data_IF_126048523102
#
_entry.id   IF_126048523102
#
_cell.length_a   1.000
_cell.length_b   1.000
_cell.length_c   1.000
_cell.angle_alpha   90.00
_cell.angle_beta   90.00
_cell.angle_gamma   90.00
#
_symmetry.space_group_name_H-M   'P 1'
#
loop_
_entity.id
_entity.type
_entity.pdbx_description
1 polymer ?
#
# COMPACT_ATOMS: atom_id res chain seq x y z
N UNK A 1 -9.54 -2.50 -19.16
CA UNK A 1 -8.52 -2.46 -18.41
C UNK A 1 -8.26 -3.75 -17.53
N UNK A 2 -9.04 -3.39 -16.61
CA UNK A 2 -8.83 -4.35 -15.30
C UNK A 2 -8.61 -6.08 -15.45
N UNK A 3 -9.37 -6.73 -16.36
CA UNK A 3 -9.40 -7.94 -16.87
C UNK A 3 -8.71 -8.39 -17.55
N UNK A 4 -7.40 -7.57 -18.57
CA UNK A 4 -6.39 -8.04 -19.23
C UNK A 4 -5.38 -8.31 -17.80
N UNK A 5 -5.31 -7.49 -17.12
CA UNK A 5 -4.49 -6.82 -15.96
C UNK A 5 -4.05 -8.85 -14.99
N UNK A 6 -5.71 -8.97 -14.63
CA UNK A 6 -6.00 -10.26 -14.42
C UNK A 6 -5.96 -11.52 -14.73
N UNK A 7 -5.58 -11.32 -16.23
CA UNK A 7 -5.21 -12.49 -17.02
C UNK A 7 -3.94 -12.47 -17.22
N UNK A 8 -3.38 -11.71 -16.82
CA UNK A 8 -1.71 -11.68 -17.14
C UNK A 8 -1.25 -11.57 -16.04
N UNK A 9 -1.67 -11.65 -14.64
CA UNK A 9 -1.40 -12.07 -13.31
C UNK A 9 -1.89 -13.51 -12.77
N UNK A 10 -2.36 -14.13 -13.56
CA UNK A 10 -2.81 -15.28 -13.33
C UNK A 10 -1.66 -16.75 -14.21
N UNK A 11 -1.13 -15.77 -15.20
CA UNK A 11 -0.34 -16.68 -15.60
C UNK A 11 1.04 -17.22 -15.83
N UNK A 12 1.92 -17.06 -14.35
CA UNK A 12 2.48 -17.63 -13.79
C UNK A 12 2.26 -18.77 -13.19
N UNK A 13 0.92 -18.76 -12.65
CA UNK A 13 0.09 -19.62 -11.55
C UNK A 13 -0.92 -20.91 -12.16
N UNK A 14 -0.72 -20.44 -13.63
CA UNK A 14 -1.57 -21.54 -14.72
C UNK A 14 -0.60 -22.54 -15.34
N UNK A 15 0.01 -21.86 -15.59
CA UNK A 15 1.64 -21.80 -16.78
C UNK A 15 1.98 -23.57 -16.13
N UNK A 16 2.47 -23.84 -14.92
CA UNK A 16 2.79 -25.26 -14.57
C UNK A 16 2.16 -26.15 -14.16
N UNK A 17 0.53 -25.62 -14.05
CA UNK A 17 -0.69 -26.97 -14.54
C UNK A 17 -0.96 -26.94 -15.79
N UNK A 18 -1.04 -26.23 -16.62
CA UNK A 18 -0.84 -26.67 -18.45
C UNK A 18 0.52 -27.36 -18.46
N UNK A 19 1.33 -27.07 -18.11
CA UNK A 19 2.54 -28.04 -18.71
C UNK A 19 2.34 -29.48 -17.68
N UNK A 20 1.68 -29.71 -16.69
CA UNK A 20 1.67 -31.15 -16.43
C UNK A 20 0.66 -31.57 -17.00
N UNK A 21 -0.47 -31.17 -17.61
CA UNK A 21 -1.71 -31.58 -18.15
C UNK A 21 -1.42 -32.27 -19.55
N UNK A 22 -0.55 -31.24 -19.96
CA UNK A 22 -0.20 -31.76 -21.53
C UNK A 22 1.20 -32.41 -21.72
N UNK A 23 1.45 -32.67 -19.81
CA UNK A 23 2.85 -33.93 -20.33
C UNK A 23 1.89 -35.08 -19.59
N UNK A 24 1.30 -34.86 -18.98
CA UNK A 24 -0.26 -36.24 -19.01
C UNK A 24 -0.50 -36.76 -19.85
N UNK A 25 -1.03 -35.75 -20.80
CA UNK A 25 -1.98 -36.25 -22.28
C UNK A 25 -0.87 -36.30 -23.26
N UNK A 26 0.72 -36.24 -23.33
CA UNK A 26 1.45 -36.64 -24.20
C UNK A 26 2.33 -38.15 -23.78
N UNK A 27 2.02 -38.35 -22.59
CA UNK A 27 2.52 -39.32 -22.38
C UNK A 27 1.34 -40.54 -22.11
N UNK A 28 0.12 -40.13 -22.41
CA UNK A 28 -1.22 -41.26 -22.11
C UNK A 28 -1.23 -41.15 -20.71
N UNK A 29 -0.53 -40.75 -19.93
CA UNK A 29 -1.18 -40.45 -18.32
C UNK A 29 -2.47 -40.66 -17.51
N UNK A 30 -3.68 -41.68 -17.59
CA UNK A 30 -4.75 -41.33 -16.88
C UNK A 30 -5.12 -40.58 -16.08
N UNK A 31 -5.86 -40.17 -16.00
CA UNK A 31 -6.54 -39.02 -14.88
C UNK A 31 -7.07 -40.21 -13.55
N UNK A 32 -6.33 -39.97 -12.51
CA UNK A 32 -6.31 -40.56 -11.05
C UNK A 32 -6.39 -40.17 -10.22
N UNK A 33 -6.42 -40.62 -8.88
CA UNK A 33 -6.66 -39.60 -7.39
C UNK A 33 -5.32 -39.43 -7.66
N UNK A 34 -4.05 -40.45 -7.60
CA UNK A 34 -2.89 -39.81 -7.56
C UNK A 34 -2.62 -38.21 -8.65
N UNK A 35 -2.96 -38.40 -9.99
CA UNK A 35 -2.76 -37.33 -10.46
C UNK A 35 -3.32 -35.85 -10.36
N UNK A 36 -4.46 -36.21 -9.74
CA UNK A 36 -5.76 -34.89 -8.70
C UNK A 36 -4.94 -34.80 -8.12
N UNK A 37 -4.09 -35.50 -6.97
CA UNK A 37 -3.70 -34.43 -6.04
C UNK A 37 -2.28 -33.98 -6.62
N UNK A 38 -1.79 -34.35 -7.44
CA UNK A 38 -0.58 -33.47 -8.24
C UNK A 38 -1.20 -32.25 -8.55
N UNK A 39 -2.07 -31.97 -9.25
CA UNK A 39 -3.11 -31.31 -10.24
C UNK A 39 -3.38 -29.87 -8.39
N UNK A 40 -3.81 -30.43 -7.69
CA UNK A 40 -4.11 -29.59 -6.30
C UNK A 40 -3.20 -28.94 -5.51
N UNK A 41 -1.83 -29.60 -5.39
CA UNK A 41 -0.66 -29.09 -4.84
C UNK A 41 -0.26 -28.02 -5.98
N UNK A 42 -0.23 -28.13 -7.38
CA UNK A 42 0.17 -27.06 -8.00
C UNK A 42 -0.09 -26.18 -8.27
N UNK A 43 -1.79 -25.84 -7.84
CA UNK A 43 -2.37 -24.75 -7.58
C UNK A 43 -1.73 -24.08 -6.56
N UNK A 44 -1.73 -24.91 -5.45
CA UNK A 44 -0.97 -24.24 -3.87
C UNK A 44 -0.37 -23.94 -4.28
N UNK A 45 0.78 -24.18 -4.85
CA UNK A 45 2.43 -23.71 -4.69
C UNK A 45 2.51 -22.67 -5.52
N UNK A 46 1.99 -22.61 -6.68
CA UNK A 46 2.12 -21.91 -7.59
C UNK A 46 1.63 -20.08 -6.99
N UNK A 47 0.72 -20.71 -6.48
CA UNK A 47 0.18 -19.27 -5.59
C UNK A 47 1.21 -18.90 -4.63
N UNK A 48 1.22 -19.64 -3.94
CA UNK A 48 2.42 -19.58 -2.48
C UNK A 48 3.45 -18.57 -3.32
N UNK A 49 3.93 -19.54 -4.31
CA UNK A 49 5.70 -18.55 -5.00
C UNK A 49 5.21 -17.23 -4.91
N UNK A 50 4.28 -16.58 -6.09
CA UNK A 50 4.13 -15.56 -6.42
C UNK A 50 3.75 -14.72 -5.70
N UNK A 51 3.04 -15.18 -4.53
CA UNK A 51 2.48 -14.60 -2.95
C UNK A 51 3.81 -13.59 -2.34
N UNK A 52 5.00 -14.30 -2.34
CA UNK A 52 5.74 -14.44 -1.58
C UNK A 52 6.67 -12.97 -2.82
N UNK A 53 6.80 -13.80 -3.78
CA UNK A 53 7.54 -12.94 -4.70
C UNK A 53 7.08 -11.35 -4.51
N UNK A 54 5.57 -11.28 -4.86
CA UNK A 54 4.71 -9.71 -4.65
C UNK A 54 5.03 -9.10 -3.13
N UNK A 55 5.02 -9.40 -2.38
CA UNK A 55 5.55 -9.19 -1.30
C UNK A 55 6.71 -8.38 -1.01
N UNK A 56 7.20 -8.78 -0.91
CA UNK A 56 8.91 -8.45 -1.52
C UNK A 56 9.06 -7.49 -2.39
N UNK A 57 8.53 -7.88 -3.76
CA UNK A 57 8.87 -6.61 -5.08
C UNK A 57 8.01 -5.42 -3.95
N UNK A 58 6.91 -5.28 -3.45
CA UNK A 58 6.32 -4.21 -3.41
C UNK A 58 7.40 -3.26 -1.81
N UNK A 59 7.58 -4.55 -0.79
CA UNK A 59 8.25 -4.10 -0.11
C UNK A 59 9.86 -3.62 -0.53
N UNK A 60 10.24 -3.38 -1.81
CA UNK A 60 11.66 -3.02 -2.18
C UNK A 60 11.42 -2.00 -3.04
N UNK A 61 10.32 -2.02 -3.76
CA UNK A 61 9.37 -0.63 -4.37
C UNK A 61 9.30 0.37 -3.60
N UNK A 62 8.90 0.21 -2.53
CA UNK A 62 8.62 0.86 -0.85
C UNK A 62 9.92 1.70 -0.36
N UNK A 63 10.94 0.89 -0.76
CA UNK A 63 11.87 1.31 0.23
C UNK A 63 13.29 1.90 -1.61
N UNK A 64 12.76 1.66 -2.46
CA UNK A 64 13.59 2.16 -3.92
C UNK A 64 12.74 3.20 -4.66
N UNK A 65 13.11 3.96 -4.79
CA UNK A 65 12.74 4.94 -6.10
C UNK A 65 12.75 4.21 -7.45
N UNK A 66 12.90 3.11 -7.73
CA UNK A 66 13.34 3.05 -9.28
C UNK A 66 12.44 1.29 -9.45
N UNK A 67 11.83 1.15 -10.07
CA UNK A 67 11.05 -0.40 -10.69
C UNK A 67 12.60 -1.46 -10.73
N UNK A 68 13.05 -0.96 -11.64
CA UNK A 68 14.45 -1.50 -12.22
C UNK A 68 14.83 -2.21 -10.96
N UNK A 69 15.66 -1.53 -9.61
CA UNK A 69 15.81 -1.83 -8.72
C UNK A 69 15.34 -2.37 -7.78
N UNK A 70 14.26 -2.27 -7.90
CA UNK A 70 13.23 -3.43 -6.82
C UNK A 70 13.40 -4.53 -7.72
N UNK A 71 12.90 -4.68 -8.82
CA UNK A 71 13.09 -5.77 -9.13
C UNK A 71 14.17 -6.93 -9.36
N UNK A 72 15.59 -6.32 -9.11
CA UNK A 72 16.78 -7.15 -8.91
C UNK A 72 17.39 -7.30 -7.73
N UNK A 73 16.46 -6.73 -6.75
CA UNK A 73 16.66 -6.75 -5.44
C UNK A 73 16.05 -7.89 -4.81
N UNK A 74 14.74 -8.09 -5.64
CA UNK A 74 13.91 -8.75 -5.29
C UNK A 74 14.17 -10.27 -5.52
N UNK A 75 14.48 -10.29 -6.96
CA UNK A 75 14.83 -11.61 -7.54
C UNK A 75 16.09 -11.97 -6.68
N UNK A 76 17.10 -11.45 -6.72
CA UNK A 76 18.52 -11.94 -5.93
C UNK A 76 18.02 -11.98 -4.10
N UNK A 77 17.30 -11.52 -3.49
CA UNK A 77 16.18 -11.50 -2.18
C UNK A 77 15.66 -12.94 -2.25
N UNK A 78 14.76 -13.72 -3.19
CA UNK A 78 13.72 -14.88 -3.07
C UNK A 78 14.62 -15.62 -3.82
N UNK A 79 15.70 -15.38 -4.75
CA UNK A 79 16.38 -16.88 -5.59
C UNK A 79 16.82 -17.87 -4.80
N UNK A 80 17.71 -17.48 -3.44
CA UNK A 80 18.22 -18.50 -3.04
C UNK A 80 16.99 -19.25 -1.70
N UNK A 81 16.41 -18.78 -1.27
CA UNK A 81 14.88 -19.33 -0.44
C UNK A 81 14.24 -20.30 -1.19
N UNK A 82 13.78 -19.86 -2.33
CA UNK A 82 12.80 -20.48 -3.16
C UNK A 82 13.23 -21.43 -4.04
N UNK A 83 14.72 -21.40 -4.26
CA UNK A 83 15.81 -22.41 -4.82
C UNK A 83 16.05 -23.67 -4.14
N UNK A 84 16.37 -23.42 -2.88
CA UNK A 84 16.33 -24.06 -1.83
C UNK A 84 14.87 -25.11 -1.32
N UNK A 85 13.74 -24.42 -1.29
CA UNK A 85 12.96 -25.01 -0.71
C UNK A 85 12.19 -25.85 -1.81
N UNK A 86 12.03 -25.65 -3.23
CA UNK A 86 11.86 -26.39 -4.16
C UNK A 86 12.95 -27.72 -4.91
N UNK A 87 13.88 -27.49 -4.10
CA UNK A 87 15.00 -28.44 -4.56
C UNK A 87 14.47 -29.33 -3.67
N UNK A 88 14.65 -28.90 -2.36
CA UNK A 88 13.86 -29.92 -1.44
C UNK A 88 12.72 -30.36 -1.49
N UNK A 89 11.46 -29.67 -1.66
CA UNK A 89 9.99 -30.62 -2.55
C UNK A 89 10.40 -31.57 -3.17
N UNK A 90 11.43 -31.12 -4.44
CA UNK A 90 11.74 -31.73 -5.26
C UNK A 90 12.30 -33.55 -5.08
N UNK A 91 13.30 -33.30 -4.12
CA UNK A 91 13.71 -34.71 -3.53
C UNK A 91 12.43 -35.19 -3.00
N UNK A 92 11.61 -35.06 -2.21
CA UNK A 92 11.00 -35.10 -1.54
C UNK A 92 9.84 -35.72 -2.10
N UNK A 93 9.75 -35.22 -3.28
CA UNK A 93 8.61 -36.25 -4.19
C UNK A 93 8.74 -37.11 -5.00
N UNK A 94 10.15 -37.12 -5.42
CA UNK A 94 10.62 -37.92 -6.22
C UNK A 94 11.13 -39.35 -5.39
N UNK A 95 10.88 -39.22 -3.56
CA UNK A 95 10.90 -40.67 -3.13
C UNK A 95 9.73 -41.20 -3.12
N UNK A 96 8.45 -40.44 -3.84
CA UNK A 96 7.23 -41.35 -3.88
C UNK A 96 7.78 -42.32 -5.30
N UNK A 97 8.61 -42.21 -6.19
CA UNK A 97 8.71 -42.75 -7.45
C UNK A 97 9.14 -44.07 -6.80
N UNK A 98 9.37 -44.60 -5.41
CA UNK A 98 9.50 -46.21 -5.45
C UNK A 98 8.68 -46.92 -4.75
N UNK A 99 6.97 -45.97 -4.85
CA UNK A 99 6.32 -46.37 -4.29
C UNK A 99 5.58 -47.76 -5.40
N UNK A 100 4.94 -48.94 -4.35
CA UNK A 100 4.52 -50.26 -5.35
C UNK A 100 3.34 -49.67 -6.01
N UNK A 101 2.64 -48.90 -5.49
CA UNK A 101 1.19 -48.60 -5.89
C UNK A 101 1.66 -47.16 -7.28
N UNK A 102 0.84 -47.50 -7.98
CA UNK A 102 1.13 -46.69 -9.35
C UNK A 102 0.57 -45.17 -9.11
N UNK A 103 -1.00 -44.73 -8.39
CA UNK A 103 -0.79 -43.68 -8.32
C UNK A 103 -0.16 -42.65 -7.13
N UNK A 104 0.30 -43.36 -6.81
CA UNK A 104 1.49 -42.99 -5.41
C UNK A 104 2.45 -42.57 -6.33
N UNK A 105 3.47 -43.58 -7.12
CA UNK A 105 4.77 -43.08 -8.43
C UNK A 105 4.30 -42.19 -8.85
N UNK A 106 2.95 -41.71 -10.04
CA UNK A 106 2.38 -41.27 -10.89
C UNK A 106 2.28 -39.84 -10.01
N UNK A 107 1.82 -39.58 -8.62
CA UNK A 107 1.63 -38.33 -7.86
C UNK A 107 3.27 -37.86 -7.29
N UNK A 108 4.22 -38.50 -6.89
CA UNK A 108 5.03 -38.12 -6.90
C UNK A 108 5.97 -37.48 -8.22
N UNK A 109 6.37 -38.57 -9.42
CA UNK A 109 6.77 -37.79 -10.38
C UNK A 109 6.26 -36.61 -10.87
N UNK A 110 4.86 -36.59 -11.52
CA UNK A 110 3.91 -35.01 -11.46
C UNK A 110 4.44 -33.68 -10.67
N UNK A 111 3.94 -34.21 -9.50
CA UNK A 111 4.35 -33.11 -8.52
C UNK A 111 5.98 -32.68 -8.63
N UNK A 112 6.89 -33.20 -8.68
CA UNK A 112 8.25 -33.40 -8.59
C UNK A 112 8.35 -32.16 -10.01
N UNK A 113 7.18 -32.69 -11.14
CA UNK A 113 8.06 -31.66 -12.42
C UNK A 113 6.83 -30.92 -12.54
N UNK A 114 5.95 -30.59 -11.47
CA UNK A 114 5.36 -29.17 -11.10
C UNK A 114 6.16 -28.30 -10.84
N UNK A 115 6.86 -28.38 -10.09
CA UNK A 115 7.65 -28.07 -8.63
C UNK A 115 8.76 -27.21 -9.23
N UNK A 116 9.57 -28.23 -10.22
CA UNK A 116 10.42 -27.87 -10.91
C UNK A 116 9.88 -26.58 -12.44
N UNK A 117 9.12 -26.95 -12.76
CA UNK A 117 8.30 -25.87 -13.82
C UNK A 117 7.95 -24.99 -13.08
N UNK A 118 6.74 -25.14 -12.21
CA UNK A 118 6.95 -23.42 -11.42
C UNK A 118 8.38 -22.77 -10.86
N UNK A 119 9.56 -23.89 -10.33
CA UNK A 119 10.40 -22.47 -10.21
C UNK A 119 10.93 -21.74 -11.55
N UNK A 120 10.73 -22.41 -12.57
CA UNK A 120 11.25 -21.43 -13.75
C UNK A 120 10.12 -20.28 -13.76
N UNK A 121 8.97 -20.99 -13.88
CA UNK A 121 7.95 -19.75 -14.20
C UNK A 121 7.97 -18.87 -13.41
N UNK A 122 8.09 -18.78 -12.07
CA UNK A 122 8.63 -18.10 -11.05
C UNK A 122 10.05 -16.92 -10.90
N UNK A 123 11.15 -17.47 -11.81
CA UNK A 123 12.08 -16.76 -12.37
C UNK A 123 12.14 -16.10 -13.11
N UNK A 124 10.92 -16.71 -14.60
CA UNK A 124 10.81 -15.90 -15.89
C UNK A 124 9.74 -15.51 -15.88
N UNK A 125 8.31 -15.83 -15.53
CA UNK A 125 6.73 -15.25 -15.98
C UNK A 125 6.67 -14.33 -15.09
N UNK A 126 6.79 -14.39 -13.95
CA UNK A 126 6.09 -13.58 -12.45
C UNK A 126 7.23 -12.26 -12.64
N UNK A 127 8.75 -12.06 -12.89
CA UNK A 127 9.07 -10.75 -13.23
C UNK A 127 8.73 -10.22 -14.39
N UNK A 128 7.77 -10.58 -15.38
CA UNK A 128 7.67 -10.36 -16.92
C UNK A 128 6.43 -9.92 -16.66
N UNK A 129 5.59 -10.42 -16.15
CA UNK A 129 4.66 -10.42 -15.33
C UNK A 129 4.30 -8.83 -14.41
N UNK A 130 5.19 -8.88 -13.69
CA UNK A 130 4.89 -7.68 -12.66
C UNK A 130 5.69 -6.69 -13.16
N UNK A 131 6.85 -6.76 -13.95
CA UNK A 131 7.36 -5.36 -14.40
C UNK A 131 6.22 -4.90 -15.55
N UNK A 132 5.56 -5.53 -16.86
CA UNK A 132 3.96 -5.36 -17.38
C UNK A 132 3.38 -4.68 -16.60
N UNK A 133 3.31 -4.97 -15.55
CA UNK A 133 1.55 -4.39 -15.17
C UNK A 133 2.64 -3.98 -13.62
N UNK A 134 2.20 -2.80 -13.19
CA UNK A 134 1.89 -2.25 -11.92
C UNK A 134 0.88 -2.65 -11.53
N UNK A 135 0.96 -4.01 -10.70
CA UNK A 135 0.26 -4.58 -9.97
C UNK A 135 0.38 -4.15 -8.42
N UNK A 136 -1.04 -3.63 -8.27
CA UNK A 136 -1.16 -2.92 -7.42
C UNK A 136 -1.80 -4.45 -6.28
N UNK A 137 -0.87 -4.47 -5.15
CA UNK A 137 -1.10 -6.02 -4.63
C UNK A 137 -2.58 -5.85 -3.36
N UNK A 138 -2.91 -7.43 -3.84
CA UNK A 138 -4.52 -6.93 -3.12
C UNK A 138 -4.37 -6.18 -1.94
N UNK A 139 -3.21 -6.10 -0.99
CA UNK A 139 -3.16 -5.04 0.34
C UNK A 139 -2.89 -4.02 -0.01
N UNK A 140 -2.35 -3.50 -1.45
CA UNK A 140 -2.49 -1.88 -2.22
C UNK A 140 -4.32 -1.77 -2.65
N UNK A 141 -4.58 -3.08 -3.09
CA UNK A 141 -6.20 -2.53 -3.11
C UNK A 141 -7.37 -2.55 -2.15
N UNK A 142 -6.52 -3.07 -0.78
CA UNK A 142 -7.46 -2.94 0.38
C UNK A 142 -7.34 -1.92 1.18
N UNK A 143 -6.02 -1.38 0.93
CA UNK A 143 -5.37 -0.15 1.31
C UNK A 143 -5.90 0.83 0.71
N UNK A 144 -6.24 1.00 -0.90
CA UNK A 144 -7.25 1.60 -1.58
C UNK A 144 -8.64 1.81 -1.11
N UNK A 145 -9.22 0.89 -0.53
CA UNK A 145 -10.41 0.88 -0.12
C UNK A 145 -10.52 1.25 1.34
N UNK A 146 -10.06 0.89 2.23
CA UNK A 146 -9.91 1.52 3.97
C UNK A 146 -9.81 3.12 3.05
N UNK A 147 -9.10 3.46 2.61
CA UNK A 147 -7.94 5.00 2.29
C UNK A 147 -9.72 5.67 1.43
N UNK A 148 -10.31 4.83 0.66
CA UNK A 148 -11.36 6.07 -0.04
C UNK A 148 -12.43 6.36 0.56
N UNK A 149 -12.71 5.42 1.40
CA UNK A 149 -14.21 6.08 2.35
C UNK A 149 -13.23 7.23 3.58
N UNK A 150 -12.45 6.88 3.86
CA UNK A 150 -11.83 8.35 4.70
C UNK A 150 -11.47 9.46 3.51
N UNK A 151 -10.95 9.21 2.62
CA UNK A 151 -11.06 10.08 1.27
C UNK A 151 -11.85 10.47 1.23
N UNK A 152 -13.29 9.94 0.74
CA UNK A 152 -14.24 10.35 0.48
C UNK A 152 -15.23 11.57 1.56
N UNK A 153 -14.97 10.86 2.68
CA UNK A 153 -15.60 11.85 4.07
C UNK A 153 -14.66 13.01 4.27
N UNK A 154 -13.22 12.99 3.39
CA UNK A 154 -12.74 14.18 4.11
C UNK A 154 -13.07 15.87 3.07
N UNK A 155 -13.23 16.60 4.06
CA UNK A 155 -13.58 17.94 3.61
C UNK A 155 -12.83 18.49 2.14
N UNK A 156 -11.86 18.20 2.13
CA UNK A 156 -10.43 18.74 1.39
C UNK A 156 -11.27 17.74 -0.32
N UNK A 157 -11.66 16.74 0.05
CA UNK A 157 -12.46 16.24 -1.19
C UNK A 157 -13.49 16.30 -1.77
N UNK A 158 -14.34 17.03 -0.91
CA UNK A 158 -16.03 17.78 -1.33
C UNK A 158 -16.26 17.69 -2.43
N UNK A 159 -17.23 17.19 -3.40
CA UNK A 159 -17.53 17.62 -4.48
C UNK A 159 -16.50 17.09 -5.87
N UNK A 160 -15.59 16.43 -5.45
CA UNK A 160 -14.80 16.07 -6.37
C UNK A 160 -14.86 14.47 -7.05
N UNK A 161 -14.66 14.12 -7.84
CA UNK A 161 -14.93 13.13 -8.76
C UNK A 161 -13.99 11.94 -8.21
N UNK A 162 -14.10 10.57 -7.92
CA UNK A 162 -12.97 9.78 -7.36
C UNK A 162 -11.70 9.49 -8.54
N UNK A 163 -11.65 9.82 -9.71
CA UNK A 163 -10.85 9.91 -10.60
C UNK A 163 -9.97 11.01 -10.14
N UNK A 164 -10.09 12.21 -10.09
CA UNK A 164 -9.83 13.44 -9.19
C UNK A 164 -9.41 13.37 -8.32
N UNK A 165 -9.84 12.64 -7.15
CA UNK A 165 -9.15 12.55 -5.86
C UNK A 165 -7.91 11.40 -6.16
N UNK A 166 -7.94 10.41 -6.64
CA UNK A 166 -6.87 9.39 -6.91
C UNK A 166 -5.59 10.21 -7.62
N UNK A 167 -5.81 11.00 -8.41
CA UNK A 167 -4.73 11.95 -8.97
C UNK A 167 -4.19 13.12 -8.27
N UNK A 168 -4.70 13.62 -7.08
CA UNK A 168 -4.21 13.91 -6.09
C UNK A 168 -3.60 13.18 -4.99
N UNK A 169 -3.68 11.89 -4.81
CA UNK A 169 -3.34 11.28 -3.67
C UNK A 169 -2.02 10.56 -4.78
N UNK A 170 -2.12 10.26 -5.77
CA UNK A 170 -0.76 10.07 -6.44
C UNK A 170 0.52 10.25 -6.77
N UNK A 171 -0.31 11.99 -6.56
CA UNK A 171 0.98 13.28 -6.24
C UNK A 171 1.59 13.94 -4.61
N UNK A 172 0.80 12.40 -3.94
CA UNK A 172 1.34 12.87 -2.75
C UNK A 172 2.36 11.51 -1.93
N UNK A 173 2.77 11.19 -1.06
CA UNK A 173 3.92 10.30 -0.19
C UNK A 173 2.74 9.41 1.10
N UNK A 174 2.90 8.85 1.20
CA UNK A 174 2.74 8.26 2.58
C UNK A 174 3.38 8.01 3.49
N UNK A 175 3.15 8.63 4.58
CA UNK A 175 4.11 8.37 5.89
C UNK A 175 3.58 7.68 7.31
N UNK A 176 4.28 7.20 8.01
CA UNK A 176 3.86 6.22 8.57
C UNK A 176 4.68 6.97 10.19
N UNK A 177 3.75 7.04 11.06
CA UNK A 177 4.21 7.15 12.60
C UNK A 177 3.49 6.40 13.44
N UNK A 178 4.76 6.25 14.05
CA UNK A 178 4.48 5.39 15.50
C UNK A 178 3.61 6.50 16.57
N UNK A 179 2.95 5.98 17.47
CA UNK A 179 2.77 6.48 18.87
C UNK A 179 3.87 7.75 19.83
N UNK A 180 3.57 9.36 19.91
CA UNK A 180 4.68 9.69 20.47
C UNK A 180 5.73 10.51 18.89
N UNK A 181 5.66 10.01 17.99
CA UNK A 181 6.24 10.47 16.98
C UNK A 181 5.70 11.77 16.28
N UNK A 182 6.19 12.96 16.39
CA UNK A 182 6.48 14.37 15.77
C UNK A 182 6.66 13.89 14.14
N UNK A 183 5.10 14.87 13.62
CA UNK A 183 4.85 14.70 11.81
C UNK A 183 5.65 15.60 11.66
N UNK A 184 5.70 16.96 12.61
CA UNK A 184 6.84 18.53 12.32
C UNK A 184 7.08 18.78 13.36
N UNK A 185 7.86 19.83 13.63
CA UNK A 185 8.63 20.24 14.69
C UNK A 185 7.81 21.90 14.40
N UNK A 186 8.06 22.59 15.35
CA UNK A 186 7.94 24.16 15.43
C UNK A 186 9.52 24.75 14.97
N UNK A 187 9.12 25.77 14.18
CA UNK A 187 10.11 26.01 13.08
C UNK A 187 10.61 25.54 11.78
N UNK A 188 10.10 24.10 11.84
CA UNK A 188 10.47 23.68 10.55
C UNK A 188 9.78 24.14 9.34
N UNK A 189 10.15 24.44 7.96
CA UNK A 189 10.03 24.83 6.81
C UNK A 189 8.36 24.30 6.69
N UNK A 190 7.66 24.99 6.39
CA UNK A 190 6.19 24.82 6.15
C UNK A 190 6.09 24.62 4.52
N UNK A 191 6.60 23.16 4.07
CA UNK A 191 6.31 23.15 2.57
C UNK A 191 5.58 21.96 2.57
N UNK A 192 4.49 21.53 3.54
CA UNK A 192 3.84 20.70 3.14
C UNK A 192 1.96 20.28 3.79
N UNK A 193 0.94 19.70 3.28
CA UNK A 193 -0.39 19.60 3.42
C UNK A 193 -0.12 18.18 3.85
N UNK A 194 -0.61 17.82 5.22
CA UNK A 194 -1.31 16.66 5.53
C UNK A 194 -2.33 16.19 5.90
N UNK A 195 -3.22 15.47 5.51
CA UNK A 195 -4.14 14.36 5.57
C UNK A 195 -4.03 13.03 6.37
N UNK A 196 -4.75 13.00 7.25
CA UNK A 196 -4.44 11.57 8.53
C UNK A 196 -5.48 10.68 7.61
N UNK A 197 -5.11 9.99 7.38
CA UNK A 197 -5.83 8.30 6.35
C UNK A 197 -5.90 7.51 7.57
N UNK A 198 -5.33 7.69 8.74
CA UNK A 198 -5.54 6.41 10.12
C UNK A 198 -5.09 6.92 11.62
N UNK A 199 -5.33 6.47 12.57
CA UNK A 199 -5.25 6.91 13.58
C UNK A 199 -5.50 8.56 14.21
N UNK A 200 -5.00 9.22 14.77
CA UNK A 200 -4.79 10.64 15.80
C UNK A 200 -3.87 11.33 16.05
N UNK A 201 -3.34 12.12 15.52
CA UNK A 201 -2.70 13.61 15.46
C UNK A 201 -3.24 14.23 16.18
N UNK A 202 -2.07 15.29 16.90
CA UNK A 202 -2.65 16.19 18.01
C UNK A 202 -1.86 17.28 17.86
N UNK A 203 -2.42 18.89 17.32
CA UNK A 203 -1.32 20.35 17.18
C UNK A 203 -0.91 20.83 18.56
N UNK A 204 -0.15 20.95 18.84
CA UNK A 204 -0.46 21.55 20.25
C UNK A 204 1.50 23.18 20.26
N UNK A 205 1.07 23.73 20.93
CA UNK A 205 2.01 24.90 21.19
C UNK A 205 2.80 23.95 22.22
N UNK A 206 4.28 23.76 21.63
CA UNK A 206 5.22 23.04 23.25
C UNK A 206 5.34 24.31 23.66
N UNK A 207 5.47 24.15 25.22
CA UNK A 207 5.64 24.86 26.62
C UNK A 207 6.85 24.70 26.91
N UNK A 208 7.57 25.84 27.40
CA UNK A 208 9.42 25.55 27.98
C UNK A 208 9.79 24.32 28.76
N UNK A 209 8.81 24.26 29.44
CA UNK A 209 8.96 22.60 30.41
C UNK A 209 8.77 21.40 29.99
N UNK A 210 8.70 21.36 28.30
CA UNK A 210 8.51 20.14 27.34
C UNK A 210 7.01 19.51 27.50
N UNK A 211 5.78 20.74 27.73
CA UNK A 211 4.89 20.63 27.51
C UNK A 211 4.34 20.93 26.20
N UNK A 212 3.08 20.51 26.09
CA UNK A 212 2.24 20.50 25.14
C UNK A 212 0.82 20.97 25.66
N UNK A 213 0.94 22.17 24.97
CA UNK A 213 -0.84 23.08 25.16
C UNK A 213 -1.44 22.85 24.09
N UNK A 214 -2.39 21.95 24.09
CA UNK A 214 -3.39 21.46 23.42
C UNK A 214 -4.57 22.54 22.29
N UNK A 215 -3.69 22.42 21.15
CA UNK A 215 -4.64 23.19 20.17
C UNK A 215 -5.92 22.25 19.59
N UNK A 216 -5.55 21.10 19.00
CA UNK A 216 -6.65 21.06 17.94
C UNK A 216 -5.89 19.39 17.93
N UNK A 217 -7.25 18.31 17.68
CA UNK A 217 -7.33 16.98 17.86
C UNK A 217 -7.54 16.80 15.78
N UNK A 218 -6.80 15.56 15.34
CA UNK A 218 -7.32 15.40 14.16
C UNK A 218 -7.44 14.41 13.74
N UNK A 219 -8.61 13.94 13.08
CA UNK A 219 -9.19 12.20 13.07
C UNK A 219 -8.89 11.95 11.71
N UNK A 220 -9.18 10.37 11.68
CA UNK A 220 -8.94 10.50 9.92
C UNK A 220 -10.15 11.22 8.67
N UNK A 221 -9.65 11.78 7.99
CA UNK A 221 -10.04 12.43 6.39
C UNK A 221 -10.28 14.24 7.06
N UNK A 222 -9.39 14.34 8.37
CA UNK A 222 -9.38 15.76 8.26
C UNK A 222 -7.70 16.03 7.96
N UNK A 223 -7.72 17.28 7.79
CA UNK A 223 -6.20 17.87 7.06
C UNK A 223 -5.55 18.74 8.04
N UNK A 224 -4.52 18.87 8.08
CA UNK A 224 -3.99 20.03 9.37
C UNK A 224 -2.21 20.18 8.37
N UNK A 225 -1.60 21.11 9.23
CA UNK A 225 -0.71 21.84 8.47
C UNK A 225 -0.58 22.81 7.55
N UNK A 226 -2.36 22.62 7.06
CA UNK A 226 -2.29 24.10 6.04
C UNK A 226 -2.18 25.55 6.72
N UNK A 227 -2.33 25.81 7.68
CA UNK A 227 -2.18 27.40 7.99
C UNK A 227 -0.87 28.03 7.23
N UNK A 228 0.38 27.05 8.27
CA UNK A 228 1.75 27.39 8.20
C UNK A 228 2.14 27.38 6.65
N UNK A 229 1.49 26.74 5.84
CA UNK A 229 1.99 26.20 4.58
C UNK A 229 1.46 27.30 3.65
N UNK A 230 0.07 28.02 4.25
CA UNK A 230 -0.64 29.20 2.64
C UNK A 230 -0.16 30.05 3.18
N UNK A 231 0.28 30.67 4.66
CA UNK A 231 0.88 32.17 5.23
C UNK A 231 2.43 31.78 4.57
N UNK A 232 2.92 30.76 4.48
CA UNK A 232 4.42 30.98 3.63
C UNK A 232 5.68 30.88 5.01
N UNK A 233 4.99 30.83 6.32
CA UNK A 233 5.63 30.97 7.78
C UNK A 233 6.37 29.52 7.70
N UNK A 234 7.37 29.77 8.93
CA UNK A 234 7.93 28.44 9.36
C UNK A 234 6.53 27.68 10.32
N UNK A 235 6.80 26.62 10.35
CA UNK A 235 5.81 25.57 11.63
C UNK A 235 5.61 26.83 13.32
N UNK A 236 4.50 27.20 13.40
CA UNK A 236 4.84 28.02 15.09
C UNK A 236 4.00 26.02 15.87
N UNK A 237 3.97 25.62 15.67
CA UNK A 237 3.06 24.30 16.21
C UNK A 237 3.96 22.89 16.45
N UNK A 238 3.76 21.92 17.26
CA UNK A 238 4.22 20.72 16.63
C UNK A 238 2.84 19.85 16.41
N UNK A 239 2.98 19.00 15.66
CA UNK A 239 2.18 17.90 15.25
C UNK A 239 2.65 16.44 16.11
N UNK A 240 1.88 15.74 17.13
CA UNK A 240 2.52 14.19 17.29
C UNK A 240 1.17 13.51 16.98
N UNK A 241 1.62 12.34 16.77
CA UNK A 241 0.92 11.00 16.64
C UNK A 241 0.77 10.66 18.06
N UNK A 242 -0.72 10.66 18.30
CA UNK A 242 -1.19 10.18 19.71
C UNK A 242 -1.21 8.56 19.95
N UNK A 243 -1.41 8.30 18.19
CA UNK A 243 -1.55 6.55 18.33
C UNK A 243 -1.11 6.27 16.68
N UNK A 244 -0.95 4.91 16.19
CA UNK A 244 0.04 4.34 14.93
C UNK A 244 -1.15 5.25 14.13
N UNK A 245 -0.36 6.22 13.36
CA UNK A 245 -1.07 7.07 12.75
C UNK A 245 0.08 6.56 10.98
N UNK A 246 -1.20 7.04 9.69
CA UNK A 246 -0.48 7.10 8.54
C UNK A 246 -1.47 8.66 7.61
N UNK A 247 -0.58 9.25 7.59
CA UNK A 247 -0.54 10.14 7.09
C UNK A 247 -0.17 10.78 5.49
N UNK A 248 -1.06 10.99 4.53
CA UNK A 248 -0.71 11.33 3.16
C UNK A 248 -0.61 12.80 2.77
N UNK A 249 1.17 12.57 2.61
CA UNK A 249 1.48 14.08 2.73
C UNK A 249 1.55 14.69 1.50
N UNK A 250 1.61 16.19 0.95
CA UNK A 250 1.34 16.56 -0.52
C UNK A 250 2.28 17.89 -0.12
N UNK A 251 3.89 17.84 -0.74
CA UNK A 251 4.44 18.65 -0.99
C UNK A 251 3.79 19.97 -1.52
N UNK A 252 4.27 21.73 -1.36
CA UNK A 252 3.77 22.73 -2.15
C UNK A 252 4.37 22.51 -3.85
N UNK A 253 5.28 21.96 -4.53
CA UNK A 253 5.79 21.93 -5.67
C UNK A 253 4.69 21.24 -6.49
N UNK A 254 3.77 20.09 -5.89
CA UNK A 254 3.51 19.11 -6.37
C UNK A 254 1.95 20.10 -6.12
N UNK A 255 1.54 20.78 -5.46
CA UNK A 255 -0.12 21.58 -5.18
C UNK A 255 0.67 22.66 -6.44
N UNK A 256 1.39 23.09 -6.60
CA UNK A 256 1.95 24.30 -7.27
C UNK A 256 1.92 23.89 -9.23
N UNK A 257 2.22 22.44 -9.14
CA UNK A 257 1.91 21.39 -10.69
C UNK A 257 1.00 21.25 -10.70
N UNK A 258 -0.14 20.98 -9.62
CA UNK A 258 -1.04 20.60 -10.10
C UNK A 258 -2.06 21.61 -10.59
N UNK A 259 -1.86 22.99 -10.30
CA UNK A 259 -2.51 24.01 -10.50
C UNK A 259 -1.76 24.90 -11.36
N UNK A 260 -1.20 24.73 -12.14
CA UNK A 260 -0.57 24.70 -13.60
C UNK A 260 -1.61 23.95 -14.50
N UNK A 261 -1.29 22.54 -14.42
CA UNK A 261 -2.14 21.52 -15.48
C UNK A 261 -3.17 21.34 -15.18
N UNK A 262 -4.16 21.44 -13.86
CA UNK A 262 -5.61 21.45 -14.24
C UNK A 262 -6.22 22.57 -13.01
N UNK A 263 -6.58 23.77 -13.51
CA UNK A 263 -6.92 24.68 -12.42
C UNK A 263 -8.10 24.62 -12.03
N UNK A 264 -9.23 24.01 -12.53
CA UNK A 264 -10.73 23.51 -11.78
C UNK A 264 -10.25 22.79 -10.94
N UNK A 265 -9.70 21.51 -11.12
CA UNK A 265 -9.23 20.88 -9.77
C UNK A 265 -9.03 21.63 -8.76
N UNK A 266 -7.98 21.96 -8.85
CA UNK A 266 -6.84 22.85 -7.43
C UNK A 266 -8.03 23.73 -7.00
N UNK A 267 -8.42 24.59 -8.02
CA UNK A 267 -9.49 25.55 -7.29
C UNK A 267 -10.50 25.28 -6.78
N UNK A 268 -11.03 23.88 -6.86
CA UNK A 268 -12.19 23.53 -6.17
C UNK A 268 -11.88 22.26 -4.49
N UNK A 269 -10.50 22.28 -4.84
CA UNK A 269 -9.71 21.88 -3.45
C UNK A 269 -9.21 23.41 -2.47
N UNK A 270 -8.98 24.13 -3.04
CA UNK A 270 -8.74 25.69 -2.44
C UNK A 270 -10.52 25.83 -1.85
N UNK A 271 -11.22 26.23 -2.65
CA UNK A 271 -12.90 26.59 -1.85
C UNK A 271 -12.79 25.66 -0.94
N UNK A 272 -12.52 24.23 -0.99
CA UNK A 272 -12.70 22.78 0.09
C UNK A 272 -12.05 23.49 1.22
N UNK A 273 -10.63 23.52 1.61
CA UNK A 273 -9.90 24.12 2.37
C UNK A 273 -10.17 25.53 3.13
N UNK A 274 -10.38 26.83 2.33
CA UNK A 274 -10.34 27.84 2.40
C UNK A 274 -12.04 27.87 3.36
N UNK A 275 -13.05 26.91 2.79
CA UNK A 275 -14.51 26.68 3.45
C UNK A 275 -14.09 25.71 4.73
N UNK A 276 -13.23 24.67 4.91
CA UNK A 276 -12.80 24.33 6.26
C UNK A 276 -11.74 25.34 7.18
N UNK A 277 -11.08 26.00 6.72
CA UNK A 277 -10.15 26.96 7.83
C UNK A 277 -11.14 27.93 8.38
N UNK A 278 -12.37 28.52 7.50
CA UNK A 278 -13.16 29.60 8.18
C UNK A 278 -14.38 28.75 9.02
N UNK A 279 -14.67 27.67 8.98
CA UNK A 279 -15.09 26.88 10.07
C UNK A 279 -14.11 26.86 11.42
N UNK A 280 -12.79 26.52 11.03
CA UNK A 280 -11.99 26.32 12.18
C UNK A 280 -11.56 28.11 13.30
N UNK A 281 -11.74 28.55 12.67
CA UNK A 281 -11.61 29.92 12.57
C UNK A 281 -12.56 30.62 13.59
N UNK A 282 -13.91 30.40 13.13
CA UNK A 282 -15.24 30.53 13.81
C UNK A 282 -15.06 30.01 15.17
N UNK A 283 -14.96 27.96 15.15
CA UNK A 283 -14.69 27.55 16.23
C UNK A 283 -13.88 28.21 17.47
N UNK A 284 -12.67 28.94 16.76
CA UNK A 284 -11.68 29.04 17.78
C UNK A 284 -12.28 30.42 18.31
N UNK A 285 -13.02 31.61 17.83
CA UNK A 285 -13.74 32.53 18.13
C UNK A 285 -14.18 32.09 19.14
N UNK A 286 -15.47 31.53 18.84
CA UNK A 286 -16.68 30.75 19.76
C UNK A 286 -16.00 30.48 20.80
N UNK A 287 -14.91 29.55 20.99
CA UNK A 287 -13.74 28.86 22.19
C UNK A 287 -13.86 30.15 23.13
N UNK A 288 -12.89 31.20 22.64
CA UNK A 288 -12.34 32.54 23.38
C UNK A 288 -13.68 33.06 23.79
N UNK A 289 -14.38 33.17 23.33
CA UNK A 289 -15.49 34.35 23.48
C UNK A 289 -15.97 33.51 25.04
N UNK A 290 -16.57 32.18 24.57
CA UNK A 290 -17.00 30.90 26.05
C UNK A 290 -15.73 31.02 26.93
N UNK A 291 -14.56 31.48 27.20
CA UNK A 291 -13.60 32.11 28.19
C UNK A 291 -13.62 33.13 28.57
N UNK A 292 -13.58 34.42 27.71
CA UNK A 292 -13.74 35.53 28.30
C UNK A 292 -15.26 35.51 28.97
N UNK A 293 -16.37 35.10 28.67
CA UNK A 293 -17.64 35.33 29.63
C UNK A 293 -17.44 34.12 30.81
N UNK A 294 -16.06 33.03 31.34
CA UNK A 294 -16.09 32.81 32.05
C UNK A 294 -14.84 33.43 33.27
N UNK A 295 -14.08 34.09 32.97
CA UNK A 295 -13.37 34.97 33.18
C UNK A 295 -14.45 36.33 33.89
N UNK A 296 -14.96 36.71 33.15
CA UNK A 296 -15.98 37.72 33.69
C UNK A 296 -17.19 37.40 35.06
N UNK A 297 -17.03 36.22 35.01
CA UNK A 297 -18.49 35.44 36.14
C UNK A 297 -17.40 34.86 37.45
N UNK A 298 -16.27 35.01 37.39
CA UNK A 298 -15.55 34.88 38.71
C UNK A 298 -15.65 36.27 40.11
N UNK A 299 -16.46 36.49 40.46
CA UNK A 299 -16.97 37.12 42.06
C UNK A 299 -15.22 37.04 42.89
#
# INVERSE_FOLDING_TARGET
TEVRVGLLATLPNLFPVVVMFGFMGFMGIPLNIGTTMAAAIAIGIAVDDTLHFMLRYNRELKASKSHNTAMQRTIYGEALPVVSTSLALIAGFLVFTQADFPPIVQFGMLGALVIFVALLADFIITPLAISSLRLITIWDLLSLQLRKQVLEKSPLFRDLHPWQIRQFILSGSIQHYGKGDLVFHQGDESNALYLLLTGKVEVCLPVAEGGCDKLEQFSPGDVFGDVALFAGIPRKTDAMALEPSTVLVINRENIERNLRHRPRISARIFANLTTDLSRRLIRMINKQQAMGIKTRRRP
#
